data_IF_539121617020
#
_entry.id   IF_539121617020
#
_cell.length_a   1.000
_cell.length_b   1.000
_cell.length_c   1.000
_cell.angle_alpha   90.00
_cell.angle_beta   90.00
_cell.angle_gamma   90.00
#
_symmetry.space_group_name_H-M   'P 1'
#
loop_
_entity.id
_entity.type
_entity.pdbx_description
1 polymer ?
#
# COMPACT_ATOMS: atom_id res chain seq x y z
N UNK A 1 23.46 -13.69 4.56
CA UNK A 1 22.42 -13.63 5.47
C UNK A 1 23.11 -13.11 6.96
N UNK A 2 23.22 -11.93 7.06
CA UNK A 2 23.30 -11.48 8.72
C UNK A 2 21.92 -11.89 9.49
N UNK A 3 21.77 -12.73 10.88
CA UNK A 3 20.87 -12.79 11.16
C UNK A 3 20.67 -12.23 12.57
N UNK A 4 20.16 -11.41 13.58
CA UNK A 4 20.22 -11.13 14.66
C UNK A 4 18.34 -10.88 15.07
N UNK A 5 18.60 -10.94 16.83
CA UNK A 5 16.93 -10.91 16.51
C UNK A 5 16.30 -9.80 16.98
N UNK A 6 15.08 -9.85 16.81
CA UNK A 6 14.49 -8.02 16.27
C UNK A 6 14.67 -7.55 17.66
N UNK A 7 15.15 -7.96 18.96
CA UNK A 7 15.03 -6.72 19.79
C UNK A 7 16.69 -6.51 20.34
N UNK A 8 17.40 -7.25 19.48
CA UNK A 8 18.96 -6.82 19.76
C UNK A 8 19.32 -5.91 18.63
N UNK A 9 19.28 -4.58 19.29
CA UNK A 9 19.85 -3.55 19.01
C UNK A 9 21.51 -3.36 19.21
N UNK A 10 22.28 -4.02 19.34
CA UNK A 10 23.63 -3.94 19.78
C UNK A 10 24.21 -4.52 18.15
N UNK A 11 25.88 -4.03 18.20
CA UNK A 11 26.49 -4.54 16.87
C UNK A 11 26.33 -3.57 15.85
N UNK A 12 28.09 -3.53 15.28
CA UNK A 12 28.25 -2.31 14.34
C UNK A 12 26.97 -2.61 12.68
N UNK A 13 27.14 -3.80 12.20
CA UNK A 13 25.76 -3.83 11.23
C UNK A 13 24.51 -4.01 11.55
N UNK A 14 24.05 -3.67 13.27
CA UNK A 14 22.52 -3.14 13.28
C UNK A 14 22.57 -1.63 13.39
N UNK A 15 23.48 -1.39 13.96
CA UNK A 15 23.96 -0.02 13.86
C UNK A 15 24.01 0.69 12.57
N UNK A 16 25.04 0.32 11.58
CA UNK A 16 24.84 0.48 10.12
C UNK A 16 23.49 0.77 9.04
N UNK A 17 22.51 -0.19 9.77
CA UNK A 17 21.39 -0.94 9.29
C UNK A 17 20.43 0.53 9.59
N UNK A 18 20.20 0.60 10.93
CA UNK A 18 19.59 1.59 11.44
C UNK A 18 20.12 3.04 10.87
N UNK A 19 21.50 2.63 10.88
CA UNK A 19 21.93 4.60 10.36
C UNK A 19 21.40 5.19 8.77
N UNK A 20 21.54 4.17 8.01
CA UNK A 20 20.99 4.18 6.52
C UNK A 20 19.32 4.18 7.00
N UNK A 21 18.47 3.40 7.15
CA UNK A 21 17.35 3.48 7.88
C UNK A 21 16.74 5.20 7.80
N UNK A 22 17.36 5.38 8.15
CA UNK A 22 17.66 7.01 8.77
C UNK A 22 17.58 8.09 8.13
N UNK A 23 18.90 7.86 7.17
CA UNK A 23 19.14 8.50 6.03
C UNK A 23 17.89 9.07 5.46
N UNK A 24 18.20 10.66 4.98
CA UNK A 24 17.17 10.84 4.08
C UNK A 24 17.63 10.94 3.12
N UNK A 25 18.92 10.78 2.84
CA UNK A 25 19.70 10.46 1.00
C UNK A 25 20.23 9.10 1.06
N UNK A 26 20.44 8.28 -0.05
CA UNK A 26 21.71 7.17 -0.43
C UNK A 26 22.62 7.99 0.24
N UNK A 27 23.40 7.06 1.20
CA UNK A 27 24.63 6.68 1.80
C UNK A 27 25.32 6.40 1.25
N UNK A 28 26.41 7.16 0.69
CA UNK A 28 27.64 6.26 0.34
C UNK A 28 28.75 5.31 1.35
N UNK A 29 28.83 4.21 0.80
CA UNK A 29 29.30 2.82 1.53
C UNK A 29 29.89 2.03 0.88
N UNK A 30 30.96 1.55 1.24
CA UNK A 30 32.15 0.62 0.92
C UNK A 30 31.68 -0.90 1.99
N UNK A 31 31.92 -2.16 1.22
CA UNK A 31 31.83 -3.20 1.70
C UNK A 31 32.51 -3.86 1.30
N UNK A 32 33.74 -4.47 2.34
CA UNK A 32 34.02 -5.48 1.87
C UNK A 32 34.07 -7.44 2.28
N UNK A 33 33.77 -8.16 1.37
CA UNK A 33 33.32 -9.59 1.80
C UNK A 33 34.48 -9.95 2.19
N UNK A 34 34.06 -11.01 3.10
CA UNK A 34 35.24 -12.37 3.54
C UNK A 34 35.34 -13.43 2.00
N UNK A 35 34.25 -13.11 1.02
CA UNK A 35 34.57 -14.02 -0.13
C UNK A 35 33.87 -13.34 -1.20
N UNK A 36 34.31 -13.88 -2.47
CA UNK A 36 33.20 -13.58 -3.62
C UNK A 36 31.80 -13.57 -3.65
N UNK A 37 31.04 -12.64 -4.08
CA UNK A 37 29.03 -13.00 -3.55
C UNK A 37 29.47 -14.03 -4.73
N UNK A 38 28.17 -14.84 -4.56
CA UNK A 38 28.06 -16.33 -5.21
C UNK A 38 26.81 -16.06 -4.70
N UNK A 39 25.64 -16.42 -6.38
CA UNK A 39 23.87 -16.57 -5.95
C UNK A 39 23.44 -16.07 -7.24
N UNK A 40 22.15 -16.68 -7.35
CA UNK A 40 21.36 -15.65 -8.38
C UNK A 40 20.14 -14.84 -7.93
N UNK A 41 19.38 -14.27 -8.64
CA UNK A 41 18.18 -13.67 -8.18
C UNK A 41 17.06 -14.24 -7.07
N UNK A 42 17.21 -13.70 -5.86
CA UNK A 42 16.53 -14.58 -5.27
C UNK A 42 15.22 -13.61 -4.53
N UNK A 43 14.07 -14.38 -5.32
CA UNK A 43 12.61 -13.62 -4.90
C UNK A 43 12.20 -14.04 -3.55
N UNK A 44 11.86 -13.45 -2.73
CA UNK A 44 11.40 -14.19 -1.56
C UNK A 44 10.15 -12.94 -1.13
N UNK A 45 9.30 -13.35 -0.32
CA UNK A 45 7.87 -12.73 0.05
C UNK A 45 8.08 -11.89 0.72
N UNK A 46 8.95 -12.13 1.87
CA UNK A 46 9.73 -11.29 2.90
C UNK A 46 10.29 -10.00 2.53
N UNK A 47 11.34 -10.14 1.86
CA UNK A 47 12.81 -9.59 1.64
C UNK A 47 12.83 -8.93 -0.47
N UNK A 48 13.10 -7.80 -0.23
CA UNK A 48 13.04 -7.12 -1.51
C UNK A 48 14.03 -8.07 -2.42
N UNK A 49 13.45 -8.42 -3.93
CA UNK A 49 15.29 -8.79 -4.56
C UNK A 49 15.92 -8.22 -4.77
N UNK A 50 16.90 -9.28 -4.30
CA UNK A 50 18.60 -9.10 -4.11
C UNK A 50 19.23 -10.06 -4.85
N UNK A 51 20.52 -9.38 -5.42
CA UNK A 51 21.24 -10.81 -6.11
C UNK A 51 22.49 -10.73 -5.68
N UNK A 52 23.64 -11.61 -6.32
CA UNK A 52 24.54 -12.56 -5.22
C UNK A 52 24.92 -11.87 -3.72
N UNK A 53 25.25 -12.81 -2.71
CA UNK A 53 25.72 -12.29 -1.47
C UNK A 53 26.73 -13.03 -1.28
N UNK A 54 27.54 -12.42 -0.08
CA UNK A 54 28.49 -12.98 0.79
C UNK A 54 28.58 -12.57 1.95
N UNK A 55 28.95 -13.31 3.10
CA UNK A 55 29.35 -12.58 4.48
C UNK A 55 30.05 -11.28 4.61
N UNK A 56 29.97 -10.47 5.06
CA UNK A 56 30.44 -9.34 5.23
C UNK A 56 32.02 -8.76 6.30
N UNK A 57 32.79 -8.95 6.07
CA UNK A 57 34.27 -8.76 6.51
C UNK A 57 34.52 -6.95 6.89
N UNK A 58 33.83 -6.16 6.49
CA UNK A 58 34.06 -4.80 6.45
C UNK A 58 33.27 -3.51 5.98
N UNK A 59 32.77 -2.73 6.80
CA UNK A 59 31.33 -2.31 5.99
C UNK A 59 32.30 -0.46 6.54
N UNK A 60 32.02 0.10 5.80
CA UNK A 60 32.38 1.39 5.73
C UNK A 60 31.07 2.54 5.48
N UNK A 61 30.83 3.46 6.22
CA UNK A 61 29.84 4.61 5.81
C UNK A 61 30.31 5.61 5.85
N UNK A 62 29.70 6.53 5.12
CA UNK A 62 29.64 8.27 5.09
C UNK A 62 28.68 8.35 6.01
N UNK A 63 28.66 9.89 6.92
CA UNK A 63 27.53 10.03 7.73
C UNK A 63 26.37 10.08 7.08
N UNK A 64 25.47 9.56 7.86
CA UNK A 64 23.99 9.96 6.93
C UNK A 64 23.60 10.94 7.25
N UNK A 65 23.24 11.99 6.25
CA UNK A 65 22.04 12.87 6.73
C UNK A 65 20.78 12.81 7.24
N UNK A 66 20.35 12.50 8.41
CA UNK A 66 18.91 12.28 9.17
C UNK A 66 18.02 13.15 8.50
N UNK A 67 16.79 12.51 8.28
CA UNK A 67 15.65 13.77 8.54
C UNK A 67 15.37 14.29 9.95
N UNK A 68 15.54 15.43 10.37
CA UNK A 68 15.78 16.19 11.26
C UNK A 68 13.88 16.10 12.28
N UNK A 69 12.82 15.74 11.51
CA UNK A 69 11.71 15.57 11.74
C UNK A 69 11.72 13.81 12.25
N UNK A 70 12.55 12.99 11.50
CA UNK A 70 12.34 11.46 11.93
C UNK A 70 13.62 11.67 13.01
N UNK A 71 14.54 11.89 13.11
CA UNK A 71 15.59 12.42 14.06
C UNK A 71 14.47 12.94 15.34
N UNK A 72 13.97 13.71 15.49
CA UNK A 72 13.21 14.10 16.63
C UNK A 72 12.10 13.22 17.42
N UNK A 73 11.55 11.98 16.25
CA UNK A 73 10.45 11.38 16.41
C UNK A 73 11.77 10.00 17.40
N UNK A 74 12.26 9.83 16.92
CA UNK A 74 13.95 8.71 17.22
C UNK A 74 14.16 9.20 18.99
N UNK A 75 14.52 10.55 19.10
CA UNK A 75 14.99 10.78 20.19
C UNK A 75 13.99 10.40 21.35
N UNK A 76 12.65 10.85 20.93
CA UNK A 76 11.55 10.76 21.59
C UNK A 76 11.73 9.19 21.87
N UNK A 77 12.01 9.00 23.47
CA UNK A 77 11.60 7.53 24.26
C UNK A 77 10.23 7.26 24.69
N UNK A 78 9.78 8.39 24.79
CA UNK A 78 8.10 8.12 25.58
C UNK A 78 6.55 8.14 24.25
N UNK A 79 7.27 9.04 23.34
CA UNK A 79 6.30 8.82 22.16
C UNK A 79 5.92 7.25 21.70
N UNK A 80 4.14 7.14 21.50
CA UNK A 80 3.80 5.91 21.07
C UNK A 80 4.04 5.84 19.84
N UNK A 81 4.08 4.85 18.95
CA UNK A 81 4.67 5.00 17.13
C UNK A 81 3.93 5.08 16.99
N UNK A 82 2.34 4.57 17.15
CA UNK A 82 1.52 5.61 16.01
C UNK A 82 1.21 7.03 16.09
N UNK A 83 1.55 7.33 17.27
CA UNK A 83 1.40 9.17 17.54
C UNK A 83 2.81 9.72 16.48
N UNK A 84 3.76 9.23 16.53
CA UNK A 84 4.88 9.27 16.10
C UNK A 84 4.53 9.02 13.76
N UNK A 85 3.84 8.06 13.57
CA UNK A 85 3.95 8.08 12.73
C UNK A 85 2.67 8.83 11.87
N UNK A 86 1.50 9.18 12.67
CA UNK A 86 0.90 10.82 12.08
C UNK A 86 1.24 11.67 11.90
N UNK A 87 2.06 12.07 13.27
CA UNK A 87 2.54 13.58 12.69
C UNK A 87 3.50 13.65 12.03
N UNK A 88 4.30 12.53 11.92
CA UNK A 88 5.47 12.71 10.66
C UNK A 88 4.65 12.76 9.00
N UNK A 89 3.65 11.93 9.08
CA UNK A 89 3.02 11.79 8.12
C UNK A 89 2.18 13.52 7.96
N UNK A 90 1.67 13.77 8.83
CA UNK A 90 1.12 15.38 8.80
C UNK A 90 1.81 16.25 8.61
N UNK A 91 3.29 16.29 9.09
CA UNK A 91 4.48 17.22 8.56
C UNK A 91 5.08 17.09 7.16
N UNK A 92 4.16 16.19 6.29
CA UNK A 92 4.85 15.65 5.04
C UNK A 92 6.37 14.55 4.18
N UNK A 93 6.07 14.10 5.86
CA UNK A 93 7.72 13.38 5.40
C UNK A 93 7.02 11.89 4.52
N UNK A 94 7.72 11.33 3.91
CA UNK A 94 7.45 10.71 2.92
C UNK A 94 7.25 9.67 3.43
N UNK A 95 6.21 8.67 2.71
CA UNK A 95 5.85 7.54 3.84
C UNK A 95 6.40 6.49 4.08
N UNK A 96 7.13 6.28 2.38
CA UNK A 96 8.44 5.51 2.52
C UNK A 96 9.23 5.53 3.39
N UNK A 97 9.99 6.53 4.01
CA UNK A 97 10.86 6.86 4.84
C UNK A 97 10.03 6.85 6.05
N UNK A 98 9.28 7.01 6.35
CA UNK A 98 8.39 6.64 7.62
C UNK A 98 8.38 5.14 7.84
N UNK A 99 8.21 4.45 6.74
CA UNK A 99 8.17 2.38 6.73
C UNK A 99 9.60 2.33 6.93
N UNK A 100 10.65 3.09 5.89
CA UNK A 100 11.62 2.69 6.93
C UNK A 100 12.68 3.09 7.92
N UNK A 101 12.05 4.27 8.45
CA UNK A 101 12.76 4.31 9.85
C UNK A 101 11.79 3.18 11.18
N UNK A 102 10.66 2.98 10.49
CA UNK A 102 9.64 1.83 11.46
C UNK A 102 9.90 0.43 11.42
N UNK A 103 10.75 0.29 10.28
CA UNK A 103 11.28 -1.11 10.09
C UNK A 103 12.39 -1.55 10.93
N UNK A 104 12.97 -0.27 11.67
CA UNK A 104 14.17 -0.07 12.35
C UNK A 104 14.60 -0.12 13.28
N UNK A 105 12.86 -0.12 14.20
CA UNK A 105 12.61 0.06 15.51
C UNK A 105 12.98 1.48 15.81
N UNK A 106 12.26 2.32 14.84
CA UNK A 106 13.05 4.06 15.23
C UNK A 106 11.78 4.82 15.98
N UNK A 107 10.51 4.21 15.89
CA UNK A 107 9.34 5.12 16.68
C UNK A 107 9.04 3.93 18.23
N UNK A 108 8.44 4.77 18.52
CA UNK A 108 7.44 3.78 19.74
C UNK A 108 8.47 4.31 21.10
N UNK A 109 7.48 3.73 22.53
CA UNK A 109 8.18 3.65 23.29
C UNK A 109 9.46 2.72 23.42
N UNK A 110 10.56 3.15 24.12
CA UNK A 110 12.11 3.01 23.85
C UNK A 110 11.70 1.08 24.43
N UNK A 111 11.44 1.15 25.22
CA UNK A 111 11.52 -0.40 26.02
C UNK A 111 10.73 -1.55 24.77
N UNK A 112 9.44 -1.03 24.47
CA UNK A 112 8.77 -1.65 23.08
C UNK A 112 9.23 -1.71 22.07
N UNK A 113 10.50 -0.94 21.34
CA UNK A 113 10.95 -1.05 20.23
C UNK A 113 11.68 -2.11 19.37
N UNK A 114 11.59 -2.63 18.95
CA UNK A 114 11.98 -3.87 17.62
C UNK A 114 12.39 -3.65 16.42
N UNK A 115 12.67 -4.66 15.96
CA UNK A 115 12.77 -4.89 14.38
C UNK A 115 11.20 -5.22 14.02
N UNK A 116 11.27 -4.73 12.67
CA UNK A 116 9.82 -5.39 12.18
C UNK A 116 10.33 -5.64 10.89
N UNK A 117 9.78 -6.90 10.01
CA UNK A 117 9.81 -6.82 8.83
C UNK A 117 9.59 -5.73 7.49
N UNK A 118 9.94 -5.88 6.79
CA UNK A 118 9.54 -4.54 5.76
C UNK A 118 8.20 -4.48 4.84
N UNK A 119 7.74 -5.91 4.93
CA UNK A 119 6.55 -6.02 4.34
C UNK A 119 5.48 -6.02 5.41
N UNK A 120 5.62 -6.26 6.92
CA UNK A 120 4.99 -5.73 8.04
C UNK A 120 4.85 -4.57 8.63
N UNK A 121 6.41 -3.73 8.25
CA UNK A 121 6.54 -2.16 8.24
C UNK A 121 5.39 -1.43 7.58
N UNK A 122 5.48 -1.90 6.18
CA UNK A 122 4.68 -1.17 5.17
C UNK A 122 2.79 -0.73 5.87
N UNK A 123 2.91 -2.21 5.57
CA UNK A 123 1.26 -2.31 6.21
C UNK A 123 1.09 -1.38 7.66
N UNK A 124 1.43 -1.78 8.73
CA UNK A 124 1.82 -1.19 9.30
C UNK A 124 1.49 0.35 9.94
N UNK A 125 2.37 1.42 9.20
CA UNK A 125 2.03 2.38 8.43
C UNK A 125 0.92 2.55 7.36
N UNK A 126 0.91 1.97 6.50
CA UNK A 126 -0.35 2.55 6.19
C UNK A 126 -1.68 2.46 6.24
N UNK A 127 -1.77 1.25 7.05
CA UNK A 127 -3.04 0.53 7.88
C UNK A 127 -3.30 2.12 8.98
N UNK A 128 -2.59 2.44 9.70
CA UNK A 128 -2.22 3.08 10.45
C UNK A 128 -2.65 4.70 10.39
N UNK A 129 -1.57 5.21 9.55
CA UNK A 129 -2.05 6.52 8.46
C UNK A 129 -3.61 6.42 7.84
N UNK A 130 -3.76 5.32 7.24
CA UNK A 130 -5.36 4.84 6.64
C UNK A 130 -6.32 5.01 7.29
N UNK A 131 -6.27 4.62 8.66
CA UNK A 131 -7.42 4.49 9.81
C UNK A 131 -7.36 6.00 10.41
N UNK A 132 -6.61 6.58 10.21
CA UNK A 132 -6.60 7.98 10.77
C UNK A 132 -7.49 8.90 9.93
N UNK A 133 -6.86 8.65 8.52
CA UNK A 133 -7.74 9.71 7.52
C UNK A 133 -9.03 8.85 7.81
N UNK A 134 -9.16 7.97 7.13
CA UNK A 134 -10.84 7.71 7.30
C UNK A 134 -11.55 7.94 7.73
N UNK A 135 -11.17 8.47 9.32
CA UNK A 135 -11.96 8.37 10.13
C UNK A 135 -12.43 9.99 10.00
N UNK A 136 -11.74 10.63 9.37
CA UNK A 136 -12.54 12.33 8.75
C UNK A 136 -13.11 12.30 7.41
N UNK A 137 -12.58 11.49 6.84
CA UNK A 137 -13.27 11.48 5.30
C UNK A 137 -14.61 10.46 5.81
N UNK A 138 -15.27 10.19 6.85
CA UNK A 138 -16.60 9.41 6.78
C UNK A 138 -17.15 10.41 7.64
N UNK A 139 -16.94 11.67 8.30
CA UNK A 139 -17.69 12.86 8.65
C UNK A 139 -18.28 13.50 7.20
N UNK A 140 -17.51 13.27 6.62
CA UNK A 140 -17.69 14.55 4.84
C UNK A 140 -19.20 13.81 4.44
N UNK A 141 -19.50 14.98 3.40
CA UNK A 141 -20.95 14.75 2.72
C UNK A 141 -20.03 13.73 1.70
N UNK A 142 -21.40 13.06 1.01
CA UNK A 142 -21.11 11.81 -0.13
C UNK A 142 -20.99 12.75 -1.55
N UNK A 143 -20.35 12.06 -2.28
CA UNK A 143 -19.95 12.13 -3.48
C UNK A 143 -21.76 12.08 -4.30
N UNK A 144 -21.78 13.19 -5.07
CA UNK A 144 -23.22 12.77 -6.00
C UNK A 144 -23.37 12.36 -7.56
N UNK A 145 -22.60 11.77 -7.55
CA UNK A 145 -22.20 11.06 -9.05
C UNK A 145 -20.95 9.72 -8.96
N UNK A 146 -20.97 8.80 -10.19
CA UNK A 146 -20.60 7.72 -10.21
C UNK A 146 -18.89 8.47 -10.96
N UNK A 147 -17.72 7.82 -10.18
CA UNK A 147 -16.59 8.55 -11.20
C UNK A 147 -15.84 7.06 -11.53
N UNK A 148 -14.68 7.10 -12.17
CA UNK A 148 -14.57 6.24 -13.26
C UNK A 148 -12.65 6.67 -13.00
N UNK A 149 -11.80 6.41 -12.40
CA UNK A 149 -10.54 7.03 -12.24
C UNK A 149 -9.66 5.63 -12.90
N UNK A 150 -9.04 5.69 -14.40
CA UNK A 150 -7.55 5.09 -14.89
C UNK A 150 -6.76 5.18 -14.94
N UNK A 151 -5.77 4.45 -14.73
CA UNK A 151 -4.33 4.68 -15.27
C UNK A 151 -3.71 3.43 -15.34
N UNK A 152 -2.90 3.47 -16.65
CA UNK A 152 -2.31 2.07 -16.75
C UNK A 152 -0.41 2.23 -16.59
N UNK A 153 -0.05 1.53 -16.06
CA UNK A 153 1.76 1.20 -15.97
C UNK A 153 2.33 0.09 -15.14
N UNK A 154 3.59 -0.30 -15.53
CA UNK A 154 4.13 -1.61 -15.85
C UNK A 154 3.26 -3.06 -16.22
N UNK A 155 3.22 -2.47 -16.97
CA UNK A 155 1.77 -3.85 -17.38
C UNK A 155 0.66 -4.34 -16.66
N UNK A 156 -0.18 -3.25 -15.74
CA UNK A 156 -0.97 -3.23 -14.75
C UNK A 156 -2.35 -2.41 -15.32
N UNK A 157 -3.36 -2.59 -15.47
CA UNK A 157 -4.60 -1.77 -15.66
C UNK A 157 -4.99 -1.52 -14.44
N UNK A 158 -5.36 -0.16 -13.78
CA UNK A 158 -5.91 0.03 -12.41
C UNK A 158 -7.60 0.61 -13.07
N UNK A 159 -8.59 0.54 -12.60
CA UNK A 159 -9.37 1.38 -12.26
C UNK A 159 -10.17 1.39 -11.18
N UNK A 160 -10.25 3.15 -10.84
CA UNK A 160 -10.69 3.30 -9.30
C UNK A 160 -12.54 3.72 -9.58
N UNK A 161 -13.32 2.68 -8.90
CA UNK A 161 -14.73 3.35 -8.86
C UNK A 161 -14.94 4.00 -7.62
N UNK A 162 -15.70 4.88 -7.60
CA UNK A 162 -15.96 6.05 -6.68
C UNK A 162 -17.52 5.99 -6.99
N UNK A 163 -18.72 5.64 -5.95
CA UNK A 163 -20.16 6.12 -6.15
C UNK A 163 -20.30 6.79 -4.81
N UNK A 164 -21.55 6.97 -4.84
CA UNK A 164 -22.06 8.05 -3.81
C UNK A 164 -22.41 7.06 -2.14
N UNK A 165 -22.07 6.79 -1.06
CA UNK A 165 -22.92 5.90 -0.09
C UNK A 165 -21.45 6.80 1.28
N UNK A 166 -21.70 6.09 1.90
CA UNK A 166 -20.56 6.27 3.67
C UNK A 166 -19.72 4.92 2.58
N UNK A 167 -18.49 5.91 3.48
CA UNK A 167 -17.45 4.93 3.31
C UNK A 167 -17.42 3.82 3.58
N UNK A 168 -16.62 2.90 2.26
CA UNK A 168 -16.87 1.76 2.52
C UNK A 168 -15.94 1.50 0.86
N UNK A 169 -14.67 0.61 1.47
CA UNK A 169 -13.94 -0.18 0.39
C UNK A 169 -13.64 -1.24 0.39
N UNK A 170 -13.11 -1.33 -1.21
CA UNK A 170 -12.34 -2.75 -1.80
C UNK A 170 -11.26 -2.62 -2.75
N UNK A 171 -10.49 -3.82 -2.71
CA UNK A 171 -9.54 -3.78 -4.09
C UNK A 171 -9.84 -5.21 -4.26
N UNK A 172 -10.38 -5.38 -5.31
CA UNK A 172 -9.68 -6.66 -6.25
C UNK A 172 -8.56 -6.62 -7.21
N UNK A 173 -8.01 -7.58 -6.87
CA UNK A 173 -6.85 -7.97 -7.88
C UNK A 173 -6.74 -9.58 -8.87
N UNK A 174 -6.50 -9.20 -10.08
CA UNK A 174 -6.69 -10.12 -10.56
C UNK A 174 -4.94 -10.71 -11.83
N UNK A 175 -4.63 -11.42 -10.94
CA UNK A 175 -3.65 -11.95 -11.66
C UNK A 175 -3.49 -12.69 -13.13
N UNK A 176 -2.85 -12.56 -13.80
CA UNK A 176 -2.57 -13.23 -15.44
C UNK A 176 -1.80 -14.38 -14.68
N UNK A 177 -2.34 -15.48 -16.42
CA UNK A 177 -0.48 -16.39 -16.27
C UNK A 177 -0.03 -15.97 -16.63
N UNK A 178 1.70 -16.47 -16.01
CA UNK A 178 2.87 -16.31 -16.58
C UNK A 178 3.33 -14.97 -15.60
N UNK A 179 2.45 -14.47 -14.66
CA UNK A 179 2.51 -13.24 -13.74
C UNK A 179 3.62 -13.86 -12.59
N UNK A 180 4.06 -12.51 -11.63
CA UNK A 180 5.04 -13.42 -10.30
C UNK A 180 4.46 -14.12 -9.15
N UNK A 181 3.16 -13.64 -9.14
CA UNK A 181 2.48 -14.53 -8.26
C UNK A 181 1.07 -15.11 -8.67
N UNK A 182 1.04 -15.55 -10.27
CA UNK A 182 0.81 -16.79 -10.76
C UNK A 182 1.35 -17.29 -12.11
N UNK A 183 2.64 -17.65 -11.40
CA UNK A 183 3.86 -18.13 -12.73
C UNK A 183 3.29 -19.74 -13.49
N UNK A 184 2.24 -20.42 -12.77
CA UNK A 184 1.79 -21.97 -13.47
C UNK A 184 0.84 -22.42 -13.74
N UNK A 185 -0.23 -21.03 -13.32
CA UNK A 185 -1.62 -21.57 -13.74
C UNK A 185 -2.27 -21.02 -15.23
N UNK A 186 -2.70 -21.66 -15.92
CA UNK A 186 -4.09 -21.45 -17.33
C UNK A 186 -4.79 -20.31 -17.21
N UNK A 187 -5.51 -20.42 -15.73
CA UNK A 187 -6.31 -19.46 -15.53
C UNK A 187 -5.84 -17.97 -14.52
N UNK A 188 -6.69 -17.01 -15.14
CA UNK A 188 -6.87 -15.88 -14.38
C UNK A 188 -6.87 -15.88 -12.65
N UNK A 189 -6.44 -16.04 -11.74
CA UNK A 189 -6.64 -15.58 -10.78
C UNK A 189 -7.14 -14.43 -9.98
N UNK A 190 -8.68 -14.37 -9.34
CA UNK A 190 -8.86 -12.98 -8.80
C UNK A 190 -9.23 -12.94 -7.23
N UNK A 191 -8.73 -12.03 -6.73
CA UNK A 191 -8.89 -11.52 -4.78
C UNK A 191 -9.38 -10.53 -5.02
N UNK A 192 -10.38 -10.31 -3.83
CA UNK A 192 -10.90 -9.66 -3.43
C UNK A 192 -10.86 -9.47 -1.82
N UNK A 193 -10.46 -8.01 -1.21
CA UNK A 193 -10.73 -7.75 -0.07
C UNK A 193 -11.19 -6.59 0.05
N UNK A 194 -12.38 -6.59 1.13
CA UNK A 194 -13.89 -5.41 1.42
C UNK A 194 -13.65 -5.21 2.44
N UNK A 195 -13.98 -3.50 3.04
CA UNK A 195 -14.65 -3.36 4.68
C UNK A 195 -15.72 -2.43 3.94
N UNK A 196 -16.94 -2.79 4.85
CA UNK A 196 -17.74 -1.63 4.91
C UNK A 196 -17.63 -0.91 6.07
N UNK A 197 -18.43 0.37 6.03
CA UNK A 197 -18.39 1.08 7.32
C UNK A 197 -17.65 1.01 8.37
N UNK A 198 -17.66 -0.10 8.97
CA UNK A 198 -17.17 -0.72 10.36
C UNK A 198 -15.87 -0.80 10.53
N UNK A 199 -15.00 -0.83 9.15
CA UNK A 199 -14.12 -1.49 8.56
C UNK A 199 -13.68 -2.87 8.79
N UNK A 200 -12.79 -3.40 8.51
CA UNK A 200 -11.85 -4.80 9.19
C UNK A 200 -11.24 -5.05 10.74
N UNK A 201 -11.55 -6.57 11.15
CA UNK A 201 -11.24 -6.82 11.88
C UNK A 201 -9.96 -7.87 12.16
N UNK A 202 -10.08 -8.01 10.62
CA UNK A 202 -8.57 -9.22 10.13
C UNK A 202 -7.89 -8.94 9.18
N UNK A 203 -6.95 -9.40 9.39
CA UNK A 203 -5.76 -8.70 8.05
C UNK A 203 -6.32 -9.46 6.58
N UNK A 204 -5.85 -8.08 5.74
CA UNK A 204 -6.56 -8.61 4.28
C UNK A 204 -5.44 -9.72 3.91
N UNK A 205 -6.31 -10.88 2.84
CA UNK A 205 -5.54 -11.48 2.63
C UNK A 205 -4.76 -11.44 1.33
N UNK A 206 -5.14 -10.24 0.45
CA UNK A 206 -4.17 -9.90 -0.77
C UNK A 206 -2.60 -8.95 0.39
N UNK A 207 -2.85 -8.33 1.33
CA UNK A 207 -1.98 -7.64 1.86
C UNK A 207 -1.73 -6.47 1.96
N UNK A 208 -0.60 -6.70 1.70
CA UNK A 208 0.15 -4.72 1.91
C UNK A 208 -0.86 -3.93 0.73
N UNK A 209 -0.89 -4.91 -0.67
CA UNK A 209 -1.83 -3.84 -1.42
C UNK A 209 -2.83 -3.31 -1.19
N UNK A 210 -3.73 -4.22 0.00
CA UNK A 210 -5.06 -3.72 0.46
C UNK A 210 -4.98 -1.71 0.91
N UNK A 211 -4.08 -2.30 2.10
CA UNK A 211 -3.93 -1.44 2.75
C UNK A 211 -3.36 0.19 2.37
N UNK A 212 -2.27 -0.19 0.96
CA UNK A 212 -1.54 1.12 -0.01
C UNK A 212 -2.85 1.43 -0.61
N UNK A 213 -3.38 1.14 -1.45
CA UNK A 213 -4.35 1.47 -1.74
C UNK A 213 -5.58 2.23 -1.45
N UNK A 214 -6.12 1.58 -0.14
CA UNK A 214 -7.00 2.38 1.14
C UNK A 214 -6.57 3.50 1.32
N UNK A 215 -5.35 3.53 1.61
CA UNK A 215 -4.41 5.18 2.08
C UNK A 215 -4.89 5.90 1.03
N UNK A 216 -4.38 5.58 -0.38
CA UNK A 216 -4.35 6.26 -1.63
C UNK A 216 -5.73 7.31 -1.69
N UNK A 217 -6.82 6.36 -1.73
CA UNK A 217 -8.15 6.24 -1.87
C UNK A 217 -8.61 7.73 -0.61
N UNK A 218 -8.49 7.22 0.51
CA UNK A 218 -9.01 7.95 1.64
C UNK A 218 -7.88 9.67 1.89
N UNK A 219 -6.86 9.05 1.14
CA UNK A 219 -6.31 10.83 1.04
C UNK A 219 -6.91 11.76 -0.46
N UNK A 220 -7.01 10.81 -1.54
CA UNK A 220 -7.64 11.27 -2.24
C UNK A 220 -9.26 12.25 -1.76
N UNK A 221 -10.24 11.27 -1.20
CA UNK A 221 -11.35 11.80 -0.43
C UNK A 221 -10.77 12.37 0.46
N UNK A 222 -10.23 12.56 1.67
CA UNK A 222 -9.96 13.51 2.41
C UNK A 222 -9.35 15.37 1.34
N UNK A 223 -8.63 15.15 0.43
CA UNK A 223 -8.39 16.53 -0.46
C UNK A 223 -9.68 16.85 -0.65
N UNK A 224 -10.38 16.46 -1.37
CA UNK A 224 -11.97 17.18 -2.01
C UNK A 224 -12.69 16.93 -0.88
N UNK A 225 -12.74 16.72 0.84
CA UNK A 225 -13.71 16.68 1.75
C UNK A 225 -15.23 16.39 1.29
N UNK A 226 -14.70 14.43 0.84
CA UNK A 226 -16.08 14.09 0.08
C UNK A 226 -15.86 12.52 0.83
N UNK A 227 -17.27 11.97 0.86
CA UNK A 227 -17.07 10.19 0.97
C UNK A 227 -17.54 9.98 0.08
N UNK A 228 -17.60 8.28 -0.17
CA UNK A 228 -17.57 7.56 -1.33
C UNK A 228 -17.81 5.99 -0.75
N UNK A 229 -18.18 5.19 -1.51
CA UNK A 229 -18.02 4.14 -1.81
C UNK A 229 -16.67 4.09 -2.38
N UNK A 230 -15.65 3.08 -1.93
CA UNK A 230 -14.43 2.77 -3.29
C UNK A 230 -14.30 1.30 -3.85
N UNK A 231 -13.90 1.27 -5.03
CA UNK A 231 -13.96 -0.60 -5.27
C UNK A 231 -12.19 -0.15 -6.24
N UNK A 232 -11.52 -0.65 -5.79
CA UNK A 232 -10.31 -0.87 -6.90
C UNK A 232 -10.16 -2.09 -7.49
N UNK A 233 -9.99 -1.65 -8.84
CA UNK A 233 -9.62 -3.28 -9.80
C UNK A 233 -8.61 -3.00 -10.31
N UNK A 234 -7.88 -4.06 -10.29
CA UNK A 234 -6.30 -4.52 -11.01
C UNK A 234 -6.25 -5.47 -11.97
N UNK A 235 -6.19 -4.93 -13.01
CA UNK A 235 -5.06 -6.33 -13.82
C UNK A 235 -3.83 -6.10 -14.20
N UNK A 236 -3.14 -7.57 -13.24
CA UNK A 236 -2.02 -7.51 -13.99
C UNK A 236 -1.56 -8.45 -15.05
N UNK A 237 -0.90 -7.95 -16.21
CA UNK A 237 -0.82 -8.56 -17.17
C UNK A 237 0.70 -9.50 -17.17
N UNK A 238 0.82 -10.25 -18.39
CA UNK A 238 1.98 -11.00 -17.72
C UNK A 238 3.52 -10.37 -18.51
N UNK A 239 3.35 -9.37 -19.28
CA UNK A 239 4.30 -7.72 -18.94
C UNK A 239 5.11 -7.28 -17.76
N UNK A 240 4.53 -7.86 -16.74
CA UNK A 240 4.76 -7.89 -15.01
C UNK A 240 5.97 -8.54 -14.80
N UNK A 241 7.38 -8.51 -15.37
CA UNK A 241 7.87 -9.35 -14.90
C UNK A 241 8.71 -9.27 -13.83
N UNK A 242 8.53 -8.29 -13.02
CA UNK A 242 9.52 -8.22 -11.37
C UNK A 242 8.53 -7.75 -10.14
N UNK A 243 8.07 -7.95 -9.51
CA UNK A 243 7.90 -7.52 -8.39
C UNK A 243 8.05 -6.13 -7.82
N UNK A 244 7.59 -5.36 -8.21
CA UNK A 244 8.37 -3.82 -7.45
C UNK A 244 7.63 -3.54 -6.14
N UNK A 245 7.27 -4.09 -5.86
CA UNK A 245 6.39 -4.13 -4.43
C UNK A 245 5.15 -3.47 -4.19
N UNK A 246 4.62 -3.05 -2.65
CA UNK A 246 3.28 -2.82 -2.56
C UNK A 246 3.21 -0.80 -2.74
N UNK A 247 4.25 -0.03 -2.99
CA UNK A 247 4.68 1.13 -3.35
C UNK A 247 3.61 1.32 -4.58
N UNK A 248 4.19 0.52 -5.33
CA UNK A 248 3.59 0.45 -6.98
C UNK A 248 2.01 0.84 -6.93
N UNK A 249 1.37 0.19 -5.91
CA UNK A 249 -0.39 -0.02 -5.59
C UNK A 249 -0.32 1.22 -5.18
N UNK A 250 -0.02 2.19 -4.01
CA UNK A 250 -0.56 3.31 -3.63
C UNK A 250 0.03 4.12 -4.66
N UNK A 251 1.15 4.66 -5.13
CA UNK A 251 1.29 5.05 -6.46
C UNK A 251 0.25 5.31 -7.45
N UNK A 252 0.19 4.40 -8.16
CA UNK A 252 -0.75 3.83 -9.34
C UNK A 252 -1.98 4.30 -8.87
N UNK A 253 -2.98 4.24 -7.71
CA UNK A 253 -3.92 4.71 -7.40
C UNK A 253 -3.85 6.04 -7.36
N UNK A 254 -2.56 6.88 -6.60
CA UNK A 254 -2.87 8.16 -6.14
C UNK A 254 -2.45 8.79 -7.50
N UNK A 255 -1.92 8.19 -8.60
CA UNK A 255 -1.96 8.66 -10.33
C UNK A 255 -3.26 8.44 -10.61
N UNK A 256 -3.96 7.52 -10.90
CA UNK A 256 -5.26 8.10 -11.04
C UNK A 256 -6.13 8.79 -10.58
N UNK A 257 -6.25 9.29 -9.31
CA UNK A 257 -6.97 9.65 -8.36
C UNK A 257 -6.28 11.38 -8.49
N UNK A 258 -5.60 11.66 -9.35
CA UNK A 258 -4.93 12.84 -9.36
C UNK A 258 -5.36 13.46 -10.71
N UNK A 259 -5.76 12.18 -11.46
CA UNK A 259 -6.59 12.83 -13.31
C UNK A 259 -7.70 12.89 -13.36
N UNK A 260 -8.31 13.65 -13.83
CA UNK A 260 -9.47 14.01 -13.96
C UNK A 260 -10.81 12.68 -14.33
N UNK A 261 -11.76 12.57 -13.96
CA UNK A 261 -12.46 11.05 -13.89
C UNK A 261 -13.57 11.36 -14.79
N UNK A 262 -13.86 10.01 -15.55
CA UNK A 262 -15.30 9.73 -15.96
C UNK A 262 -16.79 9.89 -15.40
N UNK A 263 -17.60 10.52 -15.07
CA UNK A 263 -18.17 11.13 -14.53
C UNK A 263 -19.34 10.25 -15.03
N UNK A 264 -20.53 9.55 -14.47
CA UNK A 264 -21.54 8.31 -15.16
C UNK A 264 -22.48 8.79 -13.93
N UNK A 265 -23.90 8.87 -14.53
CA UNK A 265 -25.24 9.24 -14.12
C UNK A 265 -25.81 8.08 -13.07
N UNK A 266 -25.17 7.12 -13.95
CA UNK A 266 -26.11 5.42 -13.43
C UNK A 266 -24.89 4.87 -13.23
N UNK A 267 -25.43 3.76 -11.77
CA UNK A 267 -23.96 2.74 -11.76
C UNK A 267 -24.07 1.79 -12.71
N UNK A 268 -25.29 1.35 -13.93
CA UNK A 268 -24.85 0.54 -14.95
C UNK A 268 -24.13 1.06 -16.08
N UNK A 269 -24.03 2.44 -16.28
CA UNK A 269 -22.89 3.16 -17.01
C UNK A 269 -21.57 3.20 -16.73
N UNK A 270 -21.29 3.22 -15.64
CA UNK A 270 -20.17 3.22 -15.04
C UNK A 270 -19.65 1.43 -15.09
N UNK A 271 -20.70 0.72 -14.51
CA UNK A 271 -20.58 -0.76 -14.86
C UNK A 271 -20.20 -1.17 -16.47
N UNK A 272 -21.03 -0.75 -17.27
CA UNK A 272 -20.92 -1.10 -18.83
C UNK A 272 -19.60 -0.28 -19.17
N UNK A 273 -18.80 0.95 -18.76
CA UNK A 273 -17.25 1.06 -19.09
C UNK A 273 -16.42 0.33 -18.30
N UNK A 274 -16.54 -0.04 -17.03
CA UNK A 274 -15.73 -0.89 -16.53
C UNK A 274 -15.86 -2.00 -17.53
N UNK A 275 -16.79 -2.64 -18.02
CA UNK A 275 -16.48 -3.72 -18.91
C UNK A 275 -16.04 -3.79 -20.51
N UNK A 276 -16.51 -2.47 -21.26
CA UNK A 276 -15.23 -2.05 -22.23
C UNK A 276 -13.12 -1.82 -21.80
N UNK A 277 -13.17 -1.36 -20.52
CA UNK A 277 -12.23 -1.13 -20.01
C UNK A 277 -11.08 -1.92 -19.70
N UNK A 278 -11.84 -2.94 -19.35
CA UNK A 278 -11.37 -4.13 -18.39
C UNK A 278 -11.11 -5.30 -19.43
N UNK A 279 -9.66 -6.27 -19.35
CA UNK A 279 -9.90 -7.49 -20.48
C UNK A 279 -10.76 -8.48 -19.41
N UNK A 280 -11.17 -8.50 -18.44
CA UNK A 280 -11.41 -9.35 -17.71
C UNK A 280 -13.15 -9.42 -17.72
N UNK A 281 -13.90 -10.12 -18.08
CA UNK A 281 -16.10 -9.84 -18.18
C UNK A 281 -16.06 -9.05 -17.04
N UNK A 282 -16.72 -8.49 -16.97
CA UNK A 282 -17.65 -7.98 -15.90
C UNK A 282 -17.87 -8.49 -14.58
N UNK A 283 -18.84 -9.86 -15.57
CA UNK A 283 -19.42 -11.29 -14.67
C UNK A 283 -18.28 -11.37 -13.40
N UNK A 284 -17.22 -11.99 -13.93
CA UNK A 284 -16.12 -12.41 -12.77
C UNK A 284 -15.63 -11.24 -11.87
N UNK A 285 -15.90 -9.79 -12.18
CA UNK A 285 -15.54 -8.66 -11.58
C UNK A 285 -16.85 -8.70 -10.31
N UNK A 286 -18.03 -8.71 -10.71
CA UNK A 286 -19.08 -8.68 -9.93
C UNK A 286 -18.96 -10.25 -9.06
N UNK A 287 -19.44 -11.41 -9.38
CA UNK A 287 -19.03 -12.53 -8.71
C UNK A 287 -17.88 -12.35 -7.51
N UNK A 288 -16.85 -11.73 -7.68
CA UNK A 288 -15.83 -11.44 -6.23
C UNK A 288 -16.29 -10.73 -5.33
N UNK A 289 -17.17 -9.10 -6.22
CA UNK A 289 -16.75 -7.75 -5.36
C UNK A 289 -18.19 -7.98 -4.20
N UNK A 290 -17.74 -7.72 -3.19
CA UNK A 290 -18.75 -7.70 -2.36
C UNK A 290 -19.61 -6.51 -2.38
N UNK A 291 -18.81 -5.64 -2.65
CA UNK A 291 -19.35 -3.69 -2.72
C UNK A 291 -20.32 -3.70 -3.98
N UNK A 292 -19.72 -4.42 -5.31
CA UNK A 292 -20.49 -3.74 -6.65
C UNK A 292 -21.77 -5.21 -6.16
N UNK A 293 -21.42 -6.08 -5.90
CA UNK A 293 -23.33 -7.56 -5.14
C UNK A 293 -24.20 -6.63 -4.39
N UNK A 294 -23.38 -5.98 -3.37
CA UNK A 294 -24.23 -5.18 -2.51
C UNK A 294 -25.13 -4.19 -2.74
N UNK A 295 -24.36 -3.06 -4.13
CA UNK A 295 -24.97 -2.16 -3.93
C UNK A 295 -26.34 -2.76 -5.84
N UNK A 296 -25.73 -3.83 -6.23
CA UNK A 296 -26.78 -4.47 -7.26
C UNK A 296 -27.65 -5.16 -6.65
N UNK A 297 -27.94 -5.87 -5.41
CA UNK A 297 -28.95 -6.43 -4.87
C UNK A 297 -29.86 -5.43 -3.87
N UNK A 298 -28.97 -4.60 -2.97
CA UNK A 298 -29.56 -3.93 -2.17
C UNK A 298 -30.34 -2.64 -2.73
N UNK A 299 -31.77 -2.74 -2.73
CA UNK A 299 -32.29 -1.13 -3.04
C UNK A 299 -32.33 -0.36 -2.05
N UNK A 300 -32.15 0.81 -2.26
CA UNK A 300 -31.77 1.85 -1.53
C UNK A 300 -32.88 3.06 -1.10
N UNK A 301 -33.20 3.25 0.21
CA UNK A 301 -34.33 4.29 0.20
C UNK A 301 -35.10 5.77 -1.22
N UNK A 302 -33.40 5.87 -1.02
CA UNK A 302 -33.38 7.06 -2.30
C UNK A 302 -33.53 6.38 -3.79
N UNK A 303 -33.56 5.27 -4.09
CA UNK A 303 -34.09 4.57 -5.36
C UNK A 303 -35.66 4.26 -5.19
N UNK A 304 -36.16 4.75 -4.11
CA UNK A 304 -37.67 4.75 -4.20
C UNK A 304 -38.23 6.28 -3.85
N UNK A 305 -37.13 7.38 -4.06
CA UNK A 305 -37.67 8.82 -3.94
C UNK A 305 -37.45 9.40 -5.46
N UNK A 306 -38.11 8.95 -6.79
CA UNK A 306 -37.99 9.54 -7.62
C UNK A 306 -37.81 11.07 -6.94
N UNK A 307 -37.33 12.18 -8.33
CA UNK A 307 -37.48 13.54 -8.36
C UNK A 307 -38.75 13.87 -8.10
#
# INVERSE_FOLDING_TARGET
>A
KYRTSIRNFSGKIVEFTREIALAARPVDMEVIFEKKPRGNIALYDEVQPHGPSAPIKKVWLENPKVEPRIEKAYYDGDLKAKDALIELYRKGVLISRIQKAFSVGAFGVEERRKFVPTRWSITAVDSTIGNEIKKKVKEYPFINEYRIYETQSLDNRWLVLMYPSAWQYELIEAWYPNTTWNPSKRQIVIFGDHEFYKGRSTYATIGGCYYAARLATAEALNRERRQAGVVVLREIHPGYIMPVGVWNVREHVRDALRKEPRKFETFQQALAYISGAMDISLKRWIETSELIKDRLHQRRIEDFVEP
#
